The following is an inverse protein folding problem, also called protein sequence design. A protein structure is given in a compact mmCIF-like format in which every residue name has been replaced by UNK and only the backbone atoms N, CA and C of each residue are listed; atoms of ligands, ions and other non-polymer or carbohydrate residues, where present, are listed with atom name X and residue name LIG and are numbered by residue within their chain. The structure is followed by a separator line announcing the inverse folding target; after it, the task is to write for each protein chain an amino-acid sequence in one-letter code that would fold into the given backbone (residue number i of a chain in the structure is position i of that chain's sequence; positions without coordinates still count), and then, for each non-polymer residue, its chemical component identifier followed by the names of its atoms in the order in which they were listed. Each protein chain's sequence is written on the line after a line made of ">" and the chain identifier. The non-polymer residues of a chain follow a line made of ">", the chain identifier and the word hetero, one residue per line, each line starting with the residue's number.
data_IF_688942341927
#
_entry.id   IF_688942341927
#
_cell.length_a   1.000
_cell.length_b   1.000
_cell.length_c   1.000
_cell.angle_alpha   90.00
_cell.angle_beta   90.00
_cell.angle_gamma   90.00
#
_symmetry.space_group_name_H-M   'P 1'
#
loop_
_entity.id
_entity.type
_entity.pdbx_description
1 polymer ?
#
# COMPACT_ATOMS: atom_id res chain seq x y z
N UNK A 1 -13.33 -2.47 18.79
CA UNK A 1 -11.95 -2.13 19.51
C UNK A 1 -11.15 -1.01 19.54
N UNK A 2 -10.88 -0.21 20.61
CA UNK A 2 -9.69 0.89 20.52
C UNK A 2 -8.87 0.49 19.90
N UNK A 3 -8.15 1.06 18.90
CA UNK A 3 -6.95 0.53 18.39
C UNK A 3 -5.74 2.12 18.28
N UNK A 4 -4.42 2.11 18.72
CA UNK A 4 -3.35 2.91 18.98
C UNK A 4 -2.61 2.91 17.97
N UNK A 5 -2.63 3.85 17.08
CA UNK A 5 -1.48 3.97 16.00
C UNK A 5 -0.02 4.23 16.85
N UNK A 6 1.13 3.04 16.24
CA UNK A 6 2.35 3.72 16.10
C UNK A 6 2.73 3.33 15.04
N UNK A 7 3.87 4.67 14.89
CA UNK A 7 4.90 4.16 13.63
C UNK A 7 5.86 3.46 13.63
N UNK A 8 6.40 2.26 12.88
CA UNK A 8 7.02 0.97 13.38
C UNK A 8 8.43 1.34 12.66
N UNK A 9 9.39 1.56 13.46
CA UNK A 9 10.72 1.75 12.92
C UNK A 9 11.20 0.69 12.34
N UNK A 10 11.22 0.91 10.48
CA UNK A 10 11.68 -0.50 9.83
C UNK A 10 12.38 0.34 8.76
N UNK A 11 13.77 0.04 8.41
CA UNK A 11 13.99 0.18 7.42
C UNK A 11 13.42 -0.43 5.75
N UNK A 12 12.16 0.97 5.27
CA UNK A 12 11.81 -0.38 4.22
C UNK A 12 12.37 -0.55 3.19
N UNK A 13 13.57 0.59 2.69
CA UNK A 13 14.61 0.23 1.78
C UNK A 13 15.14 -0.97 1.75
N UNK A 14 16.12 -0.80 2.77
CA UNK A 14 17.07 -1.62 2.94
C UNK A 14 16.15 -3.56 3.10
N UNK A 15 15.00 -3.37 3.42
CA UNK A 15 14.39 -4.69 3.09
C UNK A 15 14.23 -5.25 2.08
N UNK A 16 13.77 -3.87 1.12
CA UNK A 16 13.34 -4.23 -0.39
C UNK A 16 14.75 -4.58 -0.97
N UNK A 17 15.59 -3.87 -0.92
CA UNK A 17 16.86 -4.30 -1.67
C UNK A 17 17.74 -5.92 -1.23
N UNK A 18 17.68 -6.03 -0.04
CA UNK A 18 17.39 -7.70 0.26
C UNK A 18 16.80 -8.47 -0.34
N UNK A 19 15.39 -8.22 -0.27
CA UNK A 19 14.08 -9.30 -1.28
C UNK A 19 14.65 -9.41 -2.87
N UNK A 20 15.25 -8.18 -3.30
CA UNK A 20 15.35 -8.33 -5.04
C UNK A 20 16.71 -8.62 -4.98
N UNK A 21 17.72 -8.25 -4.24
CA UNK A 21 19.41 -9.10 -3.89
C UNK A 21 19.28 -10.99 -3.62
N UNK A 22 18.38 -11.49 -3.06
CA UNK A 22 18.18 -12.51 -2.74
C UNK A 22 17.36 -13.17 -3.75
N UNK A 23 16.16 -12.75 -4.29
CA UNK A 23 15.47 -13.23 -5.49
C UNK A 23 15.25 -11.97 -6.83
N UNK A 24 15.87 -11.98 -7.44
CA UNK A 24 15.65 -10.59 -8.50
C UNK A 24 14.00 -10.60 -8.88
N UNK A 25 13.47 -11.85 -9.09
CA UNK A 25 11.82 -12.32 -10.09
C UNK A 25 10.80 -12.43 -8.67
N UNK A 26 11.47 -11.57 -7.41
CA UNK A 26 10.67 -11.84 -6.15
C UNK A 26 9.38 -11.00 -6.65
N UNK A 27 7.95 -11.41 -6.31
CA UNK A 27 6.52 -11.02 -6.50
C UNK A 27 6.41 -9.87 -5.72
N UNK A 28 5.82 -8.55 -6.35
CA UNK A 28 5.79 -7.54 -5.77
C UNK A 28 4.64 -7.41 -4.72
N UNK A 29 3.92 -8.62 -4.76
CA UNK A 29 3.01 -9.11 -3.67
C UNK A 29 3.74 -9.50 -2.15
N UNK A 30 4.69 -10.38 -2.90
CA UNK A 30 6.16 -10.68 -1.61
C UNK A 30 6.47 -9.40 -0.83
N UNK A 31 7.08 -8.69 -1.93
CA UNK A 31 7.69 -7.43 -0.66
C UNK A 31 6.48 -6.70 -0.41
N UNK A 32 5.30 -6.81 -0.42
CA UNK A 32 4.24 -5.92 0.00
C UNK A 32 4.08 -6.73 1.60
N UNK A 33 4.21 -7.90 1.29
CA UNK A 33 3.63 -8.88 2.25
C UNK A 33 4.81 -9.08 3.93
N UNK A 34 6.28 -9.22 2.99
CA UNK A 34 7.92 -8.99 4.31
C UNK A 34 7.80 -7.88 4.69
N UNK A 35 6.84 -6.25 4.01
CA UNK A 35 7.51 -4.54 4.81
C UNK A 35 5.74 -4.96 6.21
N UNK A 36 4.72 -5.47 5.42
CA UNK A 36 3.71 -5.66 6.45
C UNK A 36 4.29 -6.60 7.75
N UNK A 37 4.70 -7.60 7.22
CA UNK A 37 5.20 -8.91 8.57
C UNK A 37 6.48 -7.64 8.98
N UNK A 38 7.44 -7.38 8.79
CA UNK A 38 8.22 -6.37 9.24
C UNK A 38 7.92 -5.19 10.39
N UNK A 39 6.83 -4.78 9.83
CA UNK A 39 6.44 -3.51 10.49
C UNK A 39 5.53 -4.17 11.98
N UNK A 40 4.77 -5.30 11.30
CA UNK A 40 4.12 -5.97 12.61
C UNK A 40 4.90 -6.43 13.67
N UNK A 41 5.90 -7.33 13.21
CA UNK A 41 6.58 -7.72 14.03
C UNK A 41 7.32 -6.53 15.09
N UNK A 42 7.97 -5.54 14.52
CA UNK A 42 8.78 -4.34 14.75
C UNK A 42 7.65 -3.86 16.16
N UNK A 43 6.34 -3.47 15.56
CA UNK A 43 5.53 -2.98 16.61
C UNK A 43 5.06 -3.87 17.96
N UNK A 44 4.89 -5.13 17.58
CA UNK A 44 4.62 -6.36 18.56
C UNK A 44 5.87 -6.70 19.64
N UNK A 45 7.13 -6.63 19.45
CA UNK A 45 8.72 -6.38 20.38
C UNK A 45 8.50 -5.84 21.48
N UNK A 46 7.93 -4.37 20.91
CA UNK A 46 7.78 -3.33 22.04
C UNK A 46 6.52 -2.96 22.94
N UNK A 47 5.37 -3.86 22.54
CA UNK A 47 3.89 -3.88 22.93
C UNK A 47 3.60 -5.66 23.65
N UNK A 48 3.99 -5.97 24.38
CA UNK A 48 4.32 -6.97 24.82
C UNK A 48 2.77 -7.48 25.44
N UNK A 49 2.36 -8.57 25.04
CA UNK A 49 1.03 -9.10 25.02
C UNK A 49 0.03 -8.61 23.70
N UNK A 50 0.43 -7.63 23.22
CA UNK A 50 -0.87 -6.90 22.14
C UNK A 50 -0.99 -7.69 21.16
N UNK A 51 -1.81 -7.65 20.16
CA UNK A 51 -2.16 -7.99 18.86
C UNK A 51 -1.60 -6.94 18.03
N UNK A 52 -0.54 -6.93 17.22
CA UNK A 52 -0.02 -5.98 16.27
C UNK A 52 -0.50 -6.25 15.13
N UNK A 53 -1.15 -5.14 14.15
CA UNK A 53 -1.62 -5.32 12.77
C UNK A 53 -0.28 -4.12 11.91
N UNK A 54 0.55 -4.63 11.66
CA UNK A 54 1.40 -4.22 10.40
C UNK A 54 0.42 -4.33 9.19
N UNK A 55 0.89 -3.61 8.49
CA UNK A 55 0.21 -3.14 6.75
C UNK A 55 1.49 -2.36 5.60
N UNK A 56 1.39 -2.90 4.89
CA UNK A 56 1.46 -2.00 3.22
C UNK A 56 1.74 -2.04 2.15
N UNK A 57 1.95 -1.29 1.25
CA UNK A 57 1.20 -1.09 0.29
C UNK A 57 2.35 -0.71 -1.08
N UNK A 58 2.75 -1.59 -2.27
CA UNK A 58 3.23 -1.16 -3.18
C UNK A 58 2.43 -0.69 -4.67
N UNK A 59 2.64 -0.13 -5.24
CA UNK A 59 2.71 -0.19 -6.59
C UNK A 59 3.64 -0.83 -7.48
N UNK A 60 2.69 -1.58 -8.70
CA UNK A 60 3.74 -2.22 -9.80
C UNK A 60 2.93 -1.69 -10.92
N UNK A 61 4.02 -1.65 -11.88
CA UNK A 61 3.68 -1.06 -13.22
C UNK A 61 5.24 -1.84 -14.23
N UNK A 62 4.56 -2.24 -15.03
CA UNK A 62 5.62 -3.22 -16.23
C UNK A 62 6.44 -3.75 -15.19
N UNK A 63 6.72 -4.45 -14.14
CA UNK A 63 7.24 -4.90 -13.77
C UNK A 63 8.33 -4.57 -13.05
N UNK A 64 8.04 -2.92 -12.73
CA UNK A 64 8.67 -2.04 -11.49
C UNK A 64 7.74 -1.05 -10.95
N UNK A 65 8.74 -1.64 -9.15
CA UNK A 65 7.56 -0.87 -8.32
C UNK A 65 7.68 0.80 -8.02
N UNK A 66 6.59 1.92 -7.83
CA UNK A 66 7.27 2.71 -7.69
C UNK A 66 7.11 3.21 -6.11
N UNK A 67 7.98 4.26 -6.46
CA UNK A 67 8.57 5.02 -4.66
C UNK A 67 7.51 6.40 -4.95
N UNK A 68 7.07 6.56 -3.33
CA UNK A 68 6.58 7.96 -3.20
C UNK A 68 7.02 8.69 -4.20
N UNK A 69 6.78 9.67 -4.99
CA UNK A 69 7.46 11.06 -5.43
C UNK A 69 7.99 12.02 -4.26
N UNK A 70 8.82 12.56 -4.66
CA UNK A 70 9.90 13.75 -3.88
C UNK A 70 9.30 14.73 -4.17
N UNK A 71 9.35 15.04 -4.98
CA UNK A 71 8.36 16.42 -5.63
C UNK A 71 7.56 16.21 -6.71
N UNK A 72 6.39 17.62 -6.64
CA UNK A 72 5.51 17.92 -7.49
C UNK A 72 5.58 17.05 -8.91
N UNK A 73 7.17 17.30 -9.68
CA UNK A 73 7.59 17.23 -10.94
C UNK A 73 7.51 15.17 -10.97
N UNK A 74 7.84 14.81 -9.70
CA UNK A 74 8.18 13.40 -9.63
C UNK A 74 6.46 12.78 -10.24
N UNK A 75 5.71 13.74 -9.28
CA UNK A 75 4.77 13.08 -9.55
C UNK A 75 3.72 13.00 -11.08
N UNK A 76 3.94 14.11 -11.24
CA UNK A 76 3.58 14.50 -12.93
C UNK A 76 4.18 13.30 -13.65
N UNK A 77 5.41 13.03 -13.65
CA UNK A 77 5.93 12.37 -14.62
C UNK A 77 5.53 11.03 -14.20
N UNK A 78 4.97 10.26 -12.78
CA UNK A 78 4.57 9.29 -12.65
C UNK A 78 3.12 9.03 -13.14
N UNK A 79 2.11 10.18 -12.78
CA UNK A 79 1.10 9.95 -13.36
C UNK A 79 1.01 9.86 -14.97
N UNK A 80 1.60 10.78 -15.92
CA UNK A 80 2.14 10.59 -17.31
C UNK A 80 2.13 9.28 -17.57
N UNK A 81 3.41 8.45 -16.96
CA UNK A 81 3.74 7.21 -16.97
C UNK A 81 2.20 5.83 -17.20
N UNK A 82 1.64 5.72 -16.08
CA UNK A 82 0.11 5.42 -15.92
C UNK A 82 -1.19 6.01 -16.64
N UNK A 83 -1.05 7.49 -17.38
CA UNK A 83 -1.72 7.46 -18.34
C UNK A 83 -2.45 6.85 -19.42
N UNK A 84 -3.66 6.49 -19.62
CA UNK A 84 -3.97 5.31 -20.74
C UNK A 84 -3.54 3.73 -20.48
N UNK A 85 -3.03 3.46 -18.66
CA UNK A 85 -2.57 2.39 -18.97
C UNK A 85 -3.14 1.51 -17.47
N UNK A 86 -2.99 0.60 -17.44
CA UNK A 86 -3.34 -0.32 -16.25
C UNK A 86 -1.88 -0.71 -15.42
N UNK A 87 -2.10 -0.09 -13.91
CA UNK A 87 -1.28 -0.66 -12.79
C UNK A 87 -2.16 -1.27 -11.87
N UNK A 88 -1.08 -2.07 -10.89
CA UNK A 88 -1.80 -2.75 -9.71
C UNK A 88 -0.70 -2.23 -8.45
N UNK A 89 -1.92 -1.89 -7.46
CA UNK A 89 -1.41 -1.99 -6.33
C UNK A 89 -1.44 -3.63 -5.47
N UNK A 90 -0.40 -3.84 -4.92
CA UNK A 90 -1.04 -4.82 -3.87
C UNK A 90 -0.80 -4.52 -2.45
N UNK A 91 -1.22 -4.87 -1.77
CA UNK A 91 -1.67 -4.42 -0.18
C UNK A 91 -1.38 -5.73 0.52
N UNK A 92 -0.70 -5.56 1.66
CA UNK A 92 -0.66 -6.53 3.03
C UNK A 92 -1.33 -6.30 3.75
N UNK A 93 -1.21 -7.38 4.89
CA UNK A 93 -1.57 -7.15 6.36
C UNK A 93 -1.40 -8.41 6.86
N UNK A 94 -0.61 -7.99 8.11
CA UNK A 94 0.05 -8.99 9.07
C UNK A 94 -0.40 -8.89 10.26
N UNK A 95 -0.42 -10.11 11.13
CA UNK A 95 -0.46 -9.77 12.34
C UNK A 95 0.55 -10.49 13.21
N UNK A 96 1.27 -9.47 14.19
CA UNK A 96 2.19 -10.24 15.34
C UNK A 96 1.82 -9.98 16.65
N UNK A 97 2.34 -10.96 17.81
CA UNK A 97 2.52 -11.04 19.28
C UNK A 97 3.95 -11.23 19.36
N UNK A 98 3.98 -10.67 20.49
CA UNK A 98 5.46 -10.37 20.84
C UNK A 98 6.65 -10.79 20.16
N UNK A 99 6.62 -10.03 18.89
CA UNK A 99 7.78 -10.06 18.03
C UNK A 99 7.93 -11.17 16.79
N UNK A 100 6.45 -12.25 16.83
CA UNK A 100 6.19 -13.01 16.14
C UNK A 100 4.64 -12.80 15.19
N UNK A 101 5.13 -13.71 14.16
CA UNK A 101 3.96 -13.37 13.17
C UNK A 101 3.19 -14.44 12.79
N UNK A 102 1.68 -14.31 13.40
CA UNK A 102 0.94 -15.14 13.93
C UNK A 102 -0.32 -15.06 12.65
N UNK A 103 -0.17 -14.19 11.73
CA UNK A 103 -1.41 -14.68 10.40
C UNK A 103 -0.87 -12.82 9.53
N UNK A 104 -1.12 -13.62 8.49
CA UNK A 104 -0.79 -12.95 6.57
C UNK A 104 -1.89 -12.75 6.17
N UNK A 105 -1.99 -12.35 4.79
CA UNK A 105 -2.80 -11.86 4.01
C UNK A 105 -2.38 -10.79 2.98
N UNK A 106 -2.61 -11.23 1.56
CA UNK A 106 -2.55 -9.96 0.60
C UNK A 106 -3.73 -10.22 -0.07
N UNK A 107 -3.64 -8.69 -0.90
CA UNK A 107 -4.63 -8.77 -1.73
C UNK A 107 -3.94 -7.61 -3.28
N UNK A 108 -4.51 -7.85 -3.86
CA UNK A 108 -4.24 -7.20 -5.18
C UNK A 108 -5.44 -6.63 -6.21
N UNK A 109 -5.27 -5.25 -6.24
CA UNK A 109 -6.30 -4.45 -7.02
C UNK A 109 -5.35 -3.87 -8.29
N UNK A 110 -5.97 -4.01 -9.63
CA UNK A 110 -6.09 -3.35 -10.71
C UNK A 110 -6.90 -2.21 -11.41
N UNK A 111 -6.02 -0.60 -11.67
CA UNK A 111 -5.91 0.31 -11.85
C UNK A 111 -6.05 0.50 -12.94
N UNK A 112 -6.86 1.01 -13.90
CA UNK A 112 -6.49 1.97 -14.88
C UNK A 112 -6.78 2.83 -15.42
N UNK A 113 -5.74 4.04 -15.78
CA UNK A 113 -5.41 5.16 -15.72
C UNK A 113 -6.87 5.38 -17.51
N UNK A 114 -7.32 6.73 -17.27
CA UNK A 114 -7.76 7.12 -18.29
C UNK A 114 -6.98 8.41 -19.32
N UNK A 115 -6.96 8.25 -20.35
CA UNK A 115 -6.37 8.64 -21.49
C UNK A 115 -6.41 10.83 -21.27
N UNK A 116 -6.15 10.65 -19.99
CA UNK A 116 -6.36 12.08 -19.56
C UNK A 116 -5.17 13.17 -20.69
N UNK A 117 -6.04 15.16 -20.98
CA UNK A 117 -4.74 15.61 -21.63
C UNK A 117 -3.94 16.10 -20.14
N UNK A 118 -2.70 16.81 -21.03
CA UNK A 118 -1.88 17.63 -19.65
C UNK A 118 -2.75 18.44 -19.13
N UNK A 119 -3.34 19.61 -19.64
CA UNK A 119 -3.99 20.00 -18.93
C UNK A 119 -5.07 19.71 -17.94
N UNK A 120 -5.72 18.45 -17.83
CA UNK A 120 -6.18 18.12 -17.03
C UNK A 120 -5.37 17.22 -15.69
N UNK A 121 -4.07 17.10 -15.94
CA UNK A 121 -3.75 16.50 -15.20
C UNK A 121 -3.09 17.98 -14.13
N UNK A 122 -2.48 18.80 -14.95
CA UNK A 122 -2.28 20.28 -14.24
C UNK A 122 -3.15 21.01 -13.30
N UNK A 123 -4.52 20.47 -13.90
CA UNK A 123 -5.67 20.82 -12.65
C UNK A 123 -5.56 19.70 -11.78
N UNK A 124 -5.46 18.68 -11.69
CA UNK A 124 -5.43 18.10 -10.85
C UNK A 124 -4.15 17.85 -9.94
N UNK A 125 -3.38 18.09 -10.36
CA UNK A 125 -2.08 18.72 -9.24
C UNK A 125 -2.17 20.16 -8.64
N UNK A 126 -2.53 20.69 -9.29
CA UNK A 126 -2.78 22.51 -8.69
C UNK A 126 -4.35 22.08 -7.63
N UNK A 127 -4.99 21.19 -7.55
CA UNK A 127 -5.94 20.98 -6.76
C UNK A 127 -5.69 19.90 -5.55
N UNK A 128 -4.83 18.82 -6.17
CA UNK A 128 -4.41 18.23 -4.80
C UNK A 128 -3.46 18.53 -4.08
N UNK A 129 -2.24 19.67 -4.62
CA UNK A 129 -1.21 20.03 -3.48
C UNK A 129 -0.56 19.02 -3.21
N UNK A 130 0.13 18.97 -2.02
CA UNK A 130 1.34 18.15 -1.43
C UNK A 130 0.81 16.66 -1.42
N UNK A 131 -0.70 16.83 -1.42
CA UNK A 131 -1.32 15.14 -1.09
C UNK A 131 -0.41 14.20 -1.86
N UNK A 132 -0.32 14.71 -3.54
CA UNK A 132 0.20 13.43 -4.00
C UNK A 132 1.64 13.19 -3.58
N UNK A 133 2.50 13.71 -3.07
CA UNK A 133 3.74 13.56 -2.51
C UNK A 133 3.63 12.37 -1.43
N UNK A 134 2.33 11.55 -0.80
CA UNK A 134 1.89 11.58 0.36
C UNK A 134 1.78 9.39 -0.02
N UNK A 135 1.06 9.23 -1.39
CA UNK A 135 1.41 7.83 -1.85
C UNK A 135 1.21 7.50 -3.22
N UNK A 136 2.12 6.40 -3.26
CA UNK A 136 2.37 5.94 -3.83
C UNK A 136 1.75 5.84 -5.34
N UNK A 137 2.08 6.16 -7.11
CA UNK A 137 1.45 6.67 -7.94
C UNK A 137 0.58 8.34 -7.88
N UNK A 138 1.36 8.43 -6.97
CA UNK A 138 0.85 10.39 -6.90
C UNK A 138 -0.84 10.48 -6.95
N UNK A 139 -1.59 9.92 -6.44
CA UNK A 139 -2.92 9.67 -6.43
C UNK A 139 -3.64 9.49 -5.12
N UNK A 140 -4.72 9.43 -4.90
CA UNK A 140 -5.53 9.16 -3.57
C UNK A 140 -7.22 9.26 -4.17
N UNK A 141 -7.37 7.60 -4.38
CA UNK A 141 -8.79 7.86 -4.56
C UNK A 141 -9.84 8.04 -4.09
N UNK A 142 -10.04 7.93 -2.81
CA UNK A 142 -10.74 8.62 -2.27
C UNK A 142 -10.96 10.41 -2.10
N UNK A 143 -10.30 11.12 -2.71
CA UNK A 143 -10.19 12.36 -3.13
C UNK A 143 -10.45 12.57 -4.61
N UNK A 144 -9.84 14.13 -5.28
CA UNK A 144 -9.78 14.20 -6.58
C UNK A 144 -9.28 13.69 -8.01
N UNK A 145 -8.92 12.36 -7.88
CA UNK A 145 -7.95 11.57 -8.05
C UNK A 145 -8.64 10.23 -8.92
N UNK A 146 -10.23 10.32 -8.31
CA UNK A 146 -10.68 8.86 -8.92
C UNK A 146 -11.29 9.66 -10.23
N UNK A 147 -11.34 10.67 -10.66
CA UNK A 147 -11.55 11.38 -12.09
C UNK A 147 -10.18 10.81 -12.67
N UNK A 148 -9.36 10.31 -12.40
CA UNK A 148 -8.04 9.94 -13.30
C UNK A 148 -8.48 8.55 -14.13
N UNK A 149 -9.24 8.09 -13.28
CA UNK A 149 -9.44 6.40 -13.89
C UNK A 149 -10.70 6.16 -14.39
N UNK A 150 -10.55 5.15 -15.88
CA UNK A 150 -11.90 4.34 -16.31
C UNK A 150 -12.59 3.32 -15.85
N UNK A 151 -11.45 2.43 -15.10
CA UNK A 151 -11.65 1.58 -14.44
C UNK A 151 -10.77 1.03 -13.24
N UNK A 152 -11.84 0.35 -12.19
CA UNK A 152 -10.98 -0.13 -10.76
C UNK A 152 -11.88 -1.22 -10.44
N UNK A 153 -10.72 -2.55 -10.69
CA UNK A 153 -10.89 -3.83 -10.24
C UNK A 153 -10.51 -4.39 -9.09
N UNK A 154 -11.05 -4.47 -8.24
CA UNK A 154 -10.24 -4.58 -6.67
C UNK A 154 -11.17 -4.41 -5.64
N UNK A 155 -11.25 -4.85 -4.16
CA UNK A 155 -11.79 -4.34 -3.25
C UNK A 155 -11.37 -2.71 -2.98
N UNK A 156 -12.29 -1.87 -2.26
CA UNK A 156 -12.14 -0.68 -2.02
C UNK A 156 -10.81 -0.57 -0.90
N UNK A 157 -11.00 -0.45 0.22
CA UNK A 157 -10.27 -1.09 1.57
C UNK A 157 -9.01 -1.68 0.64
N UNK A 158 -8.45 -2.66 0.06
CA UNK A 158 -7.26 -3.11 -0.54
C UNK A 158 -6.61 -2.00 -1.74
N UNK A 159 -7.36 -1.03 -2.03
CA UNK A 159 -6.66 -0.03 -2.77
C UNK A 159 -6.45 1.29 -1.83
N UNK A 160 -6.71 1.34 -0.46
CA UNK A 160 -6.67 2.11 0.35
C UNK A 160 -5.45 1.51 1.67
N UNK A 161 -5.02 0.54 0.75
CA UNK A 161 -3.80 -0.12 1.75
C UNK A 161 -4.05 -0.70 2.46
N UNK A 162 -5.44 -1.34 2.91
CA UNK A 162 -5.55 -2.42 4.20
C UNK A 162 -6.26 -3.27 3.42
N UNK A 163 -6.22 -4.43 3.31
CA UNK A 163 -7.18 -5.59 2.88
C UNK A 163 -8.10 -5.73 4.37
N UNK A 164 -9.06 -5.05 4.39
CA UNK A 164 -9.72 -4.94 6.00
C UNK A 164 -10.94 -5.95 5.68
N UNK A 165 -11.39 -6.55 4.82
CA UNK A 165 -12.13 -8.07 5.25
C UNK A 165 -11.83 -9.17 6.00
N UNK A 166 -10.31 -9.52 5.39
CA UNK A 166 -9.92 -10.47 5.46
C UNK A 166 -9.18 -10.35 6.91
N UNK A 167 -8.98 -8.94 7.13
CA UNK A 167 -8.47 -8.89 8.36
C UNK A 167 -9.55 -8.96 9.61
N UNK A 168 -10.50 -8.35 9.47
CA UNK A 168 -11.48 -8.64 10.29
C UNK A 168 -12.38 -9.69 9.96
N UNK A 169 -12.14 -10.74 9.56
CA UNK A 169 -12.69 -12.06 9.61
C UNK A 169 -11.65 -12.61 10.53
N UNK A 170 -10.48 -12.19 10.58
CA UNK A 170 -9.40 -13.32 11.09
C UNK A 170 -9.65 -12.32 12.47
N UNK A 171 -9.33 -11.46 12.75
CA UNK A 171 -9.98 -10.76 14.26
C UNK A 171 -11.03 -11.33 14.76
N UNK A 172 -12.37 -11.82 13.82
CA UNK A 172 -13.57 -12.84 14.87
C UNK A 172 -12.77 -13.84 15.10
N UNK A 173 -12.09 -14.46 14.44
CA UNK A 173 -11.89 -15.80 14.37
C UNK A 173 -10.78 -15.94 15.98
N UNK A 174 -10.39 -14.66 16.10
CA UNK A 174 -9.34 -14.75 17.55
C UNK A 174 -10.33 -14.62 18.73
N UNK A 175 -11.30 -14.23 18.08
CA UNK A 175 -12.31 -13.43 19.53
C UNK A 175 -11.65 -12.20 19.87
N UNK A 176 -11.30 -11.25 19.03
CA UNK A 176 -10.77 -10.01 19.52
C UNK A 176 -12.24 -8.84 18.89
N UNK A 177 -12.90 -9.24 18.07
CA UNK A 177 -13.98 -8.66 17.55
C UNK A 177 -15.20 -9.39 17.92
N UNK A 178 -16.34 -8.92 18.66
CA UNK A 178 -17.61 -10.43 18.59
C UNK A 178 -18.07 -10.13 17.59
N UNK A 179 -18.72 -11.17 17.14
CA UNK A 179 -19.71 -11.88 15.57
C UNK A 179 -20.82 -11.66 16.10
#
# INVERSE_FOLDING_TARGET
>A
VPIEVRPADVDENALRDRLFAADPDVSHESVALALAEAKARAGSADAQGALVIGADQVLSFQGKLFEKPKSVGDARAQLLSLRGKTHALHAAVALATDGEGVWRHTATACLTMRAFSEEALDTYLARAGDAVLTSVGAYRIEGPAVQLFDDIDGDHTTILGLPLLPLLKELRRREVLTS
#
